data_IF_236371189223
#
_entry.id   IF_236371189223
#
_cell.length_a   1.000
_cell.length_b   1.000
_cell.length_c   1.000
_cell.angle_alpha   90.00
_cell.angle_beta   90.00
_cell.angle_gamma   90.00
#
_symmetry.space_group_name_H-M   'P 1'
#
loop_
_entity.id
_entity.type
_entity.pdbx_description
1 polymer ?
#
# COMPACT_ATOMS: atom_id res chain seq x y z
N UNK A 1 -25.31 -1.10 -6.34
CA UNK A 1 -23.94 -1.13 -6.09
C UNK A 1 -23.73 -2.91 -5.38
N UNK A 2 -22.90 -3.39 -6.64
CA UNK A 2 -22.91 -5.02 -5.99
C UNK A 2 -21.78 -5.57 -4.98
N UNK A 3 -21.71 -6.17 -3.96
CA UNK A 3 -21.20 -6.86 -3.00
C UNK A 3 -19.36 -6.86 -3.21
N UNK A 4 -18.99 -6.50 -4.42
CA UNK A 4 -17.84 -6.50 -5.34
C UNK A 4 -17.19 -5.08 -5.64
N UNK A 5 -18.05 -4.64 -5.84
CA UNK A 5 -18.25 -2.95 -5.88
C UNK A 5 -17.75 -2.66 -4.14
N UNK A 6 -18.67 -2.85 -3.34
CA UNK A 6 -18.36 -2.23 -2.13
C UNK A 6 -16.84 -3.18 -1.51
N UNK A 7 -16.61 -4.34 -1.24
CA UNK A 7 -15.36 -4.74 -1.55
C UNK A 7 -14.35 -3.62 -1.42
N UNK A 8 -14.45 -3.64 -3.06
CA UNK A 8 -13.13 -2.50 -3.56
C UNK A 8 -13.23 -1.46 -3.45
N UNK A 9 -14.07 -0.77 -2.99
CA UNK A 9 -14.48 0.79 -2.29
C UNK A 9 -13.18 0.76 -1.08
N UNK A 10 -14.12 -0.38 -0.50
CA UNK A 10 -13.52 -0.65 1.26
C UNK A 10 -12.11 -1.10 1.50
N UNK A 11 -11.63 -1.53 0.26
CA UNK A 11 -10.65 -1.55 -0.03
C UNK A 11 -9.57 -1.46 -0.41
N UNK A 12 -10.00 0.30 -0.89
CA UNK A 12 -9.15 1.29 -1.90
C UNK A 12 -8.06 1.94 -0.63
N UNK A 13 -7.08 2.21 -1.10
CA UNK A 13 -5.88 2.87 -0.58
C UNK A 13 -5.67 4.07 -1.81
N UNK A 14 -6.73 5.37 -1.49
CA UNK A 14 -7.37 6.35 -2.56
C UNK A 14 -5.99 6.74 -2.35
N UNK A 15 -5.28 7.08 -3.60
CA UNK A 15 -3.84 7.66 -3.56
C UNK A 15 -3.73 8.66 -4.65
N UNK A 16 -2.99 9.91 -3.54
CA UNK A 16 -2.92 10.94 -4.86
C UNK A 16 -1.44 11.08 -4.39
N UNK A 17 -0.26 11.21 -5.38
CA UNK A 17 1.07 11.76 -5.00
C UNK A 17 1.16 12.00 -6.14
N UNK A 18 1.04 13.17 -6.81
CA UNK A 18 1.32 13.90 -8.03
C UNK A 18 2.62 14.93 -7.73
N UNK A 19 3.51 15.18 -8.79
CA UNK A 19 3.84 16.15 -8.31
C UNK A 19 4.04 17.87 -7.54
N UNK A 20 2.70 17.66 -8.49
CA UNK A 20 1.95 19.69 -8.36
C UNK A 20 0.56 19.14 -7.53
N UNK A 21 0.15 18.20 -6.62
CA UNK A 21 -0.38 18.07 -5.50
C UNK A 21 -0.08 18.97 -4.37
N UNK A 22 -1.49 19.90 -3.72
CA UNK A 22 -1.21 20.65 -2.96
C UNK A 22 -2.64 20.05 -2.00
N UNK A 23 -2.87 21.47 -0.84
CA UNK A 23 -4.00 20.95 -0.01
C UNK A 23 -5.39 21.34 -0.44
N UNK A 24 -5.78 21.78 -1.65
CA UNK A 24 -6.62 21.95 -1.99
C UNK A 24 -7.42 20.30 -2.75
N UNK A 25 -5.81 19.85 -3.54
CA UNK A 25 -5.92 18.40 -3.88
C UNK A 25 -6.13 17.34 -2.50
N UNK A 26 -5.21 17.70 -1.34
CA UNK A 26 -5.56 16.50 -0.36
C UNK A 26 -6.95 16.90 0.19
N UNK A 27 -7.70 17.65 0.49
CA UNK A 27 -9.05 17.95 0.95
C UNK A 27 -9.61 17.55 0.19
N UNK A 28 -10.21 17.61 -1.62
CA UNK A 28 -10.73 17.05 -2.28
C UNK A 28 -10.55 15.34 -2.22
N UNK A 29 -9.06 14.83 -1.95
CA UNK A 29 -8.90 13.70 -1.61
C UNK A 29 -9.79 13.18 -0.78
N UNK A 30 -9.47 13.78 0.47
CA UNK A 30 -10.34 13.12 1.89
C UNK A 30 -11.86 13.28 2.30
N UNK A 31 -12.41 14.59 1.48
CA UNK A 31 -13.71 14.04 1.00
C UNK A 31 -13.87 12.90 0.19
N UNK A 32 -13.89 12.74 -0.36
CA UNK A 32 -14.20 11.50 -1.62
C UNK A 32 -13.86 10.66 -0.62
N UNK A 33 -12.62 10.17 0.10
CA UNK A 33 -12.65 8.79 0.49
C UNK A 33 -13.61 9.03 1.66
N UNK A 34 -14.22 9.75 2.66
CA UNK A 34 -14.91 9.51 3.55
C UNK A 34 -16.69 9.30 3.13
N UNK A 35 -17.17 9.84 1.78
CA UNK A 35 -17.85 9.46 1.16
C UNK A 35 -17.86 9.19 -0.37
N UNK A 36 -17.59 8.03 -0.73
CA UNK A 36 -17.07 8.03 -2.27
C UNK A 36 -18.94 7.92 -2.89
N UNK A 37 -19.50 7.69 -1.88
CA UNK A 37 -21.11 7.12 -2.30
C UNK A 37 -22.14 7.92 -1.94
N UNK A 38 -22.25 9.22 -2.40
CA UNK A 38 -23.57 10.09 -1.60
C UNK A 38 -24.44 9.53 -1.10
N UNK A 39 -24.92 9.98 -0.22
CA UNK A 39 -26.05 8.86 1.00
C UNK A 39 -25.45 7.75 1.49
N UNK A 40 -24.72 6.61 1.00
CA UNK A 40 -23.56 5.65 1.77
C UNK A 40 -23.30 5.69 2.79
N UNK A 41 -23.33 6.76 4.08
CA UNK A 41 -22.38 6.75 5.35
C UNK A 41 -22.07 5.87 5.77
N UNK A 42 -22.67 4.58 5.34
CA UNK A 42 -21.88 3.33 5.95
C UNK A 42 -20.03 3.01 4.91
N UNK A 43 -20.29 3.58 4.14
CA UNK A 43 -19.13 3.42 2.84
C UNK A 43 -17.91 4.25 2.88
N UNK A 44 -16.84 4.33 3.22
CA UNK A 44 -15.63 5.08 2.76
C UNK A 44 -14.21 3.72 2.51
N UNK A 45 -13.66 4.50 1.73
CA UNK A 45 -12.36 3.67 1.37
C UNK A 45 -11.54 3.25 2.94
N UNK A 46 -10.43 2.55 2.59
CA UNK A 46 -9.64 1.92 3.77
C UNK A 46 -8.40 2.68 4.17
N UNK A 47 -8.11 3.76 3.36
CA UNK A 47 -7.10 4.86 3.56
C UNK A 47 -6.61 5.93 2.25
N UNK A 48 -6.66 7.20 2.77
CA UNK A 48 -5.82 7.49 2.08
C UNK A 48 -4.51 7.51 1.59
N UNK A 49 -3.66 7.72 0.53
CA UNK A 49 -1.81 7.70 0.27
C UNK A 49 -1.99 8.88 -0.10
N UNK A 50 -0.39 9.58 0.65
CA UNK A 50 -0.46 11.33 0.37
C UNK A 50 1.31 11.18 0.37
N UNK A 51 1.86 12.33 0.00
CA UNK A 51 3.15 12.22 0.46
C UNK A 51 2.99 13.14 2.30
N UNK A 52 4.68 12.85 2.40
CA UNK A 52 4.70 12.84 3.73
C UNK A 52 4.26 14.53 4.02
N UNK A 53 4.47 15.47 3.44
CA UNK A 53 4.35 16.87 3.62
C UNK A 53 2.64 17.09 3.54
N UNK A 54 1.97 16.37 3.19
CA UNK A 54 0.21 16.21 3.12
C UNK A 54 -0.80 15.80 4.57
N UNK A 55 0.29 15.15 5.08
CA UNK A 55 -0.08 13.86 6.27
C UNK A 55 -0.94 14.90 7.46
N UNK A 56 -0.41 16.04 8.07
CA UNK A 56 -0.79 17.37 8.98
C UNK A 56 -2.06 17.38 8.24
N UNK A 57 -2.46 17.89 7.30
CA UNK A 57 -3.49 18.32 6.59
C UNK A 57 -4.54 16.96 6.20
N UNK A 58 -4.12 15.51 5.92
CA UNK A 58 -5.05 15.02 5.78
C UNK A 58 -5.43 14.11 7.36
N UNK A 59 -4.35 13.95 8.19
CA UNK A 59 -5.16 13.56 9.08
C UNK A 59 -5.97 14.35 9.95
N UNK A 60 -6.08 15.78 10.03
CA UNK A 60 -6.61 17.18 9.96
C UNK A 60 -8.45 16.72 9.83
N UNK A 61 -8.44 16.61 8.39
CA UNK A 61 -9.52 16.22 7.52
C UNK A 61 -10.35 15.04 8.01
N UNK A 62 -9.56 13.99 8.46
CA UNK A 62 -9.97 12.28 8.42
C UNK A 62 -10.00 12.49 9.87
N UNK A 63 -9.75 12.89 10.78
CA UNK A 63 -9.90 13.25 12.06
C UNK A 63 -11.82 12.67 12.89
N UNK A 64 -12.22 11.39 13.51
CA UNK A 64 -12.80 11.16 13.45
C UNK A 64 -13.63 9.80 12.55
N UNK A 65 -13.10 10.00 11.52
CA UNK A 65 -13.42 8.87 10.07
C UNK A 65 -12.61 7.65 10.54
N UNK A 66 -13.26 6.43 9.57
CA UNK A 66 -12.24 5.50 10.00
C UNK A 66 -11.28 5.12 8.97
N UNK A 67 -11.00 5.92 8.15
CA UNK A 67 -10.27 6.31 6.59
C UNK A 67 -8.94 6.66 7.35
N UNK A 68 -7.98 5.54 6.78
CA UNK A 68 -6.59 5.94 7.49
C UNK A 68 -5.49 6.61 7.03
N UNK A 69 -4.76 7.47 7.35
CA UNK A 69 -3.68 8.24 6.75
C UNK A 69 -2.11 7.33 6.10
N UNK A 70 -2.02 6.90 5.12
CA UNK A 70 -0.84 6.70 4.49
C UNK A 70 -0.01 7.58 4.07
N UNK A 71 1.18 6.97 4.15
CA UNK A 71 2.67 7.75 3.19
C UNK A 71 2.98 7.06 2.81
N UNK A 72 3.59 7.60 0.98
CA UNK A 72 4.35 7.00 0.33
C UNK A 72 6.06 7.71 0.77
N UNK A 73 6.80 7.01 1.79
CA UNK A 73 8.12 7.35 2.30
C UNK A 73 9.48 6.26 2.23
N UNK A 74 10.25 6.98 3.28
CA UNK A 74 11.63 6.30 2.91
C UNK A 74 12.25 5.63 2.04
N UNK A 75 12.31 7.02 1.15
CA UNK A 75 12.94 6.83 -0.18
C UNK A 75 12.22 6.56 -1.12
N UNK A 76 10.94 6.66 -0.98
CA UNK A 76 9.77 6.60 -2.41
C UNK A 76 9.97 7.63 -3.46
N UNK A 77 10.07 7.03 -4.43
CA UNK A 77 10.03 6.41 -5.18
C UNK A 77 11.02 4.78 -5.43
N UNK A 78 12.02 5.48 -4.88
CA UNK A 78 13.74 4.44 -5.42
C UNK A 78 14.63 4.62 -4.56
N UNK A 79 15.08 3.71 -3.49
CA UNK A 79 15.28 4.08 -2.37
C UNK A 79 17.18 4.03 -2.51
N UNK A 80 17.73 5.38 -2.96
CA UNK A 80 18.67 5.63 -3.89
C UNK A 80 19.31 6.14 -2.83
N UNK A 81 18.79 7.21 -1.65
CA UNK A 81 19.05 7.86 -0.41
C UNK A 81 19.98 7.04 0.42
N UNK A 82 20.80 7.91 1.34
CA UNK A 82 21.18 6.92 2.26
C UNK A 82 19.78 6.57 3.30
N UNK A 83 20.68 5.11 3.80
CA UNK A 83 19.21 4.17 4.58
C UNK A 83 19.30 5.23 6.00
N UNK A 84 20.12 6.24 6.84
CA UNK A 84 19.79 6.98 7.66
C UNK A 84 18.69 8.26 7.23
N UNK A 85 19.00 8.12 6.01
CA UNK A 85 17.84 9.65 5.81
C UNK A 85 16.81 8.99 5.50
N UNK A 86 16.61 7.91 4.71
CA UNK A 86 15.19 6.75 4.62
C UNK A 86 14.12 6.35 6.17
N UNK A 87 15.19 6.44 7.21
CA UNK A 87 14.63 6.15 7.95
C UNK A 87 14.16 7.53 9.26
N UNK A 88 14.68 8.82 8.51
CA UNK A 88 14.26 9.88 9.30
C UNK A 88 12.65 10.44 8.24
N UNK A 89 13.00 9.90 7.34
CA UNK A 89 11.82 10.86 6.37
C UNK A 89 10.55 9.52 7.27
N UNK A 90 10.87 8.10 7.34
CA UNK A 90 9.78 7.68 7.79
C UNK A 90 9.17 8.13 9.35
N UNK A 91 10.30 8.49 10.11
CA UNK A 91 9.95 9.07 11.60
C UNK A 91 8.82 10.51 11.35
N UNK A 92 9.72 11.03 10.41
CA UNK A 92 8.77 12.78 10.05
C UNK A 92 7.07 12.26 9.52
N UNK A 93 7.24 11.13 8.34
CA UNK A 93 6.03 10.79 8.72
C UNK A 93 4.89 10.60 9.35
N UNK A 94 5.21 9.70 10.22
CA UNK A 94 4.58 9.79 11.60
C UNK A 94 4.39 10.27 12.31
N UNK A 95 5.57 11.25 13.03
CA UNK A 95 5.30 12.53 13.53
C UNK A 95 4.31 13.43 12.92
N UNK A 96 4.03 13.82 11.83
CA UNK A 96 3.56 14.17 10.75
C UNK A 96 1.69 13.94 11.25
N UNK A 97 1.55 12.59 11.61
CA UNK A 97 0.43 11.64 11.76
C UNK A 97 0.08 11.23 11.01
N UNK A 98 0.87 10.37 10.12
CA UNK A 98 0.63 8.86 9.07
C UNK A 98 0.51 7.66 10.18
N UNK A 99 -0.65 7.15 9.53
CA UNK A 99 -1.13 6.16 10.57
C UNK A 99 0.00 4.63 10.07
N UNK A 100 0.27 4.74 8.80
CA UNK A 100 0.58 3.83 7.81
C UNK A 100 1.91 4.25 6.92
N UNK A 101 2.39 3.30 6.42
CA UNK A 101 3.78 4.08 5.90
C UNK A 101 3.97 2.93 4.62
N UNK A 102 4.16 3.40 3.56
CA UNK A 102 4.68 2.94 2.32
C UNK A 102 6.20 3.05 2.08
N UNK A 103 6.81 1.62 2.40
CA UNK A 103 8.60 1.88 2.50
C UNK A 103 8.79 1.21 1.47
N UNK A 104 9.80 1.52 0.54
CA UNK A 104 10.16 0.59 -1.06
C UNK A 104 11.62 -0.24 -0.22
N UNK A 105 11.48 -1.65 -0.37
CA UNK A 105 12.26 -2.37 -0.29
C UNK A 105 13.65 -2.02 -1.05
N UNK A 106 14.70 -2.10 -0.89
CA UNK A 106 16.30 -2.24 -1.58
C UNK A 106 16.48 -3.23 -2.27
N UNK A 107 15.55 -3.29 -3.13
CA UNK A 107 15.92 -4.40 -4.09
C UNK A 107 17.70 -4.95 -4.88
N UNK A 108 18.33 -3.43 -4.93
CA UNK A 108 19.52 -3.84 -5.16
C UNK A 108 20.26 -4.45 -4.57
N UNK A 109 19.76 -4.89 -3.05
CA UNK A 109 20.57 -5.63 -1.81
C UNK A 109 20.15 -7.18 -2.05
N UNK A 110 18.84 -7.54 -2.84
CA UNK A 110 18.88 -8.92 -2.75
C UNK A 110 20.25 -10.17 -2.94
N UNK A 111 21.30 -9.85 -3.93
CA UNK A 111 22.45 -10.28 -3.67
C UNK A 111 23.39 -10.44 -2.33
N UNK A 112 22.69 -9.79 -1.75
CA UNK A 112 23.48 -9.58 -0.11
C UNK A 112 22.27 -9.76 0.97
N UNK A 113 21.86 -10.65 0.96
CA UNK A 113 20.61 -10.93 2.14
C UNK A 113 20.31 -10.81 3.34
N UNK A 114 21.65 -10.53 4.18
CA UNK A 114 21.79 -10.37 5.40
C UNK A 114 22.14 -8.61 5.88
N UNK A 115 21.98 -8.08 4.26
CA UNK A 115 22.25 -6.48 4.57
C UNK A 115 20.52 -6.37 4.22
N UNK A 116 20.31 -6.39 3.08
CA UNK A 116 18.66 -6.35 3.41
C UNK A 116 17.84 -6.09 4.62
N UNK A 117 17.76 -7.71 4.59
CA UNK A 117 17.22 -7.86 6.15
C UNK A 117 17.65 -6.73 7.11
N UNK A 118 18.35 -6.55 7.31
CA UNK A 118 19.61 -5.41 8.45
C UNK A 118 18.16 -4.33 7.87
N UNK A 119 18.42 -3.40 6.74
CA UNK A 119 18.03 -2.19 6.17
C UNK A 119 16.20 -2.25 6.42
N UNK A 120 16.06 -4.19 6.29
CA UNK A 120 14.45 -3.88 6.77
C UNK A 120 13.99 -4.15 7.95
N UNK A 121 14.46 -5.05 9.06
CA UNK A 121 14.78 -4.75 10.24
C UNK A 121 14.66 -2.97 10.95
N UNK A 122 15.26 -2.45 10.28
CA UNK A 122 15.46 -0.61 10.81
C UNK A 122 14.39 -0.05 10.08
N UNK A 123 13.85 -0.37 8.48
CA UNK A 123 12.65 0.37 8.92
C UNK A 123 11.19 -0.05 9.21
N UNK A 124 11.50 -1.19 9.98
CA UNK A 124 10.28 -2.07 10.68
C UNK A 124 10.35 -0.93 12.03
N UNK A 125 11.40 -1.00 12.55
CA UNK A 125 12.08 -0.13 14.12
C UNK A 125 11.28 0.94 13.56
N UNK A 126 11.91 1.96 12.67
CA UNK A 126 11.71 3.56 11.94
C UNK A 126 10.29 3.96 12.16
N UNK A 127 9.18 2.40 11.16
CA UNK A 127 8.02 2.45 11.60
C UNK A 127 6.98 2.82 12.80
N UNK A 128 8.08 2.14 14.13
CA UNK A 128 7.47 1.93 15.20
C UNK A 128 5.85 0.96 15.32
N UNK A 129 4.57 1.58 15.58
CA UNK A 129 3.57 1.07 15.84
C UNK A 129 3.11 1.60 14.43
N UNK A 130 2.99 2.10 13.96
CA UNK A 130 2.24 2.58 12.35
C UNK A 130 2.04 1.36 11.49
N UNK A 131 1.82 0.90 10.68
CA UNK A 131 1.17 -0.09 9.72
C UNK A 131 2.25 0.10 8.81
N UNK A 132 3.20 -0.90 8.56
CA UNK A 132 4.46 -0.64 7.23
C UNK A 132 4.39 -1.39 6.37
N UNK A 133 4.24 -0.98 5.31
CA UNK A 133 3.17 -1.87 4.06
C UNK A 133 5.04 -1.87 3.19
N UNK A 134 5.58 -2.79 3.49
CA UNK A 134 6.64 -3.14 2.69
C UNK A 134 6.60 -3.28 0.65
N UNK A 135 6.88 -2.76 0.22
CA UNK A 135 7.29 -2.05 -1.62
C UNK A 135 8.24 -3.28 -2.24
N UNK A 136 7.86 -4.17 -2.61
CA UNK A 136 8.27 -5.04 -3.39
C UNK A 136 9.08 -4.65 -4.36
N UNK A 137 8.27 -3.91 -5.41
CA UNK A 137 8.60 -3.28 -6.79
C UNK A 137 8.86 -4.61 -7.64
N UNK A 138 7.61 -5.65 -7.56
CA UNK A 138 8.03 -6.76 -8.23
C UNK A 138 8.07 -6.46 -9.97
N UNK A 139 7.68 -5.76 -10.48
CA UNK A 139 7.87 -5.30 -12.24
C UNK A 139 9.83 -5.26 -11.92
N UNK A 140 9.94 -4.61 -11.22
CA UNK A 140 11.31 -4.29 -11.53
C UNK A 140 12.53 -6.17 -11.51
N UNK A 141 11.58 -6.88 -10.85
CA UNK A 141 12.26 -8.85 -10.33
C UNK A 141 11.46 -9.62 -10.93
N UNK A 142 12.62 -10.59 -11.00
CA UNK A 142 12.40 -12.30 -11.79
C UNK A 142 11.00 -12.60 -10.39
N UNK A 143 10.49 -13.78 -10.79
CA UNK A 143 9.78 -14.71 -10.01
C UNK A 143 10.67 -14.96 -8.62
N UNK A 144 12.09 -15.27 -8.43
CA UNK A 144 13.34 -15.66 -7.42
C UNK A 144 12.64 -14.40 -6.65
N UNK A 145 13.52 -13.05 -7.18
CA UNK A 145 13.76 -12.02 -6.84
C UNK A 145 12.33 -11.85 -5.87
N UNK A 146 11.06 -11.58 -6.21
CA UNK A 146 9.94 -11.58 -5.69
C UNK A 146 9.90 -12.36 -4.48
N UNK A 147 10.01 -13.61 -4.81
CA UNK A 147 10.12 -14.56 -3.21
C UNK A 147 10.64 -14.17 -2.01
N UNK A 148 12.42 -13.56 -2.83
CA UNK A 148 13.59 -13.27 -1.86
C UNK A 148 12.97 -12.18 -0.92
N UNK A 149 12.83 -11.18 -1.64
CA UNK A 149 12.48 -9.81 -1.17
C UNK A 149 10.75 -10.27 0.13
N UNK A 150 10.08 -10.52 -0.25
CA UNK A 150 8.61 -11.12 0.65
C UNK A 150 9.28 -11.82 1.63
N UNK A 151 10.23 -12.75 1.22
CA UNK A 151 10.95 -13.22 2.48
C UNK A 151 11.08 -12.49 3.79
N UNK A 152 12.30 -11.79 3.07
CA UNK A 152 13.30 -10.82 3.92
C UNK A 152 11.67 -9.79 4.47
N UNK A 153 11.13 -9.40 4.08
CA UNK A 153 10.23 -8.42 4.42
C UNK A 153 9.56 -8.89 5.62
N UNK A 154 9.09 -10.17 5.00
CA UNK A 154 8.15 -11.22 6.39
C UNK A 154 8.82 -11.07 7.50
N UNK A 155 10.04 -11.75 7.38
CA UNK A 155 11.00 -11.85 8.42
C UNK A 155 11.56 -10.60 9.26
N UNK A 156 11.36 -9.57 8.58
CA UNK A 156 11.55 -8.37 9.09
C UNK A 156 10.57 -7.35 9.48
N UNK A 157 9.31 -8.27 9.83
CA UNK A 157 7.66 -7.93 10.30
C UNK A 157 7.06 -7.05 9.67
N UNK A 158 6.76 -7.30 8.07
CA UNK A 158 5.94 -6.23 7.61
C UNK A 158 4.39 -6.24 8.07
N UNK A 159 3.82 -5.27 8.15
CA UNK A 159 2.17 -5.82 8.19
C UNK A 159 1.71 -6.09 6.57
N UNK A 160 1.97 -5.56 5.47
CA UNK A 160 1.74 -5.90 4.52
C UNK A 160 2.74 -5.80 3.38
N UNK A 161 2.50 -6.74 2.55
CA UNK A 161 3.37 -6.78 1.33
C UNK A 161 2.69 -5.94 0.43
N UNK A 162 3.55 -4.67 -0.17
CA UNK A 162 2.79 -4.23 -1.34
C UNK A 162 3.87 -4.70 -2.44
N UNK A 163 2.86 -4.61 -3.94
CA UNK A 163 3.32 -5.26 -5.21
C UNK A 163 4.61 -4.36 -5.78
N UNK A 164 4.00 -2.93 -5.70
CA UNK A 164 4.57 -2.22 -6.50
C UNK A 164 4.34 -0.44 -6.11
N UNK A 165 5.62 0.37 -6.62
CA UNK A 165 5.46 2.13 -6.19
C UNK A 165 4.04 2.96 -6.81
N UNK A 166 4.04 2.30 -8.19
CA UNK A 166 3.34 2.68 -9.56
C UNK A 166 3.90 3.68 -10.24
N UNK A 167 5.35 3.56 -9.86
CA UNK A 167 5.66 4.98 -10.19
C UNK A 167 7.09 3.97 -10.96
N UNK A 168 7.67 4.48 -12.12
CA UNK A 168 9.11 3.71 -12.73
C UNK A 168 8.87 2.14 -13.65
N UNK A 169 8.93 1.27 -12.14
CA UNK A 169 8.75 0.43 -12.81
C UNK A 169 6.90 -0.58 -13.45
N UNK A 170 6.81 -1.43 -14.05
CA UNK A 170 5.63 -2.24 -14.29
C UNK A 170 5.03 -2.26 -12.93
N UNK A 171 3.17 -1.92 -13.09
CA UNK A 171 2.91 -2.34 -12.05
C UNK A 171 2.32 -3.81 -11.71
N UNK A 172 1.56 -4.17 -10.52
CA UNK A 172 1.11 -5.47 -10.32
C UNK A 172 0.54 -6.56 -11.83
N UNK A 173 0.89 -7.74 -11.67
CA UNK A 173 0.72 -8.43 -12.54
C UNK A 173 -0.03 -9.82 -11.76
N UNK A 174 -0.64 -10.27 -12.36
CA UNK A 174 -1.83 -11.75 -12.01
C UNK A 174 -0.69 -12.96 -11.47
N UNK A 175 0.92 -12.87 -11.97
CA UNK A 175 2.07 -13.54 -11.82
C UNK A 175 2.32 -13.07 -10.63
N UNK A 176 2.42 -11.81 -10.54
CA UNK A 176 3.35 -11.15 -9.21
C UNK A 176 2.31 -11.05 -7.88
N UNK A 177 1.00 -11.20 -7.78
CA UNK A 177 -0.06 -11.01 -7.05
C UNK A 177 -0.09 -12.29 -6.67
N UNK A 178 -0.13 -13.94 -7.50
CA UNK A 178 0.26 -14.84 -7.08
C UNK A 178 0.98 -15.75 -6.38
N UNK A 179 2.04 -14.88 -6.68
CA UNK A 179 3.47 -15.41 -5.79
C UNK A 179 3.60 -14.73 -4.65
N UNK A 180 3.34 -13.26 -4.50
CA UNK A 180 3.30 -12.36 -2.90
C UNK A 180 2.04 -13.32 -2.27
N UNK A 181 0.97 -13.77 -2.63
CA UNK A 181 0.21 -14.41 -2.15
C UNK A 181 0.87 -15.78 -1.70
N UNK A 182 1.12 -16.67 -2.53
CA UNK A 182 1.89 -18.10 -2.02
C UNK A 182 2.88 -17.43 -0.62
N UNK A 183 3.04 -16.35 -0.47
CA UNK A 183 4.23 -15.91 0.29
C UNK A 183 3.50 -16.30 1.66
N UNK A 184 2.31 -15.15 1.74
CA UNK A 184 1.39 -15.02 2.41
C UNK A 184 0.69 -16.38 3.39
N UNK A 185 0.47 -17.26 2.53
CA UNK A 185 0.43 -18.37 2.70
C UNK A 185 1.05 -19.20 3.52
N UNK A 186 2.22 -19.02 3.86
CA UNK A 186 3.64 -19.65 4.33
C UNK A 186 3.77 -19.11 5.28
N UNK A 187 3.49 -17.80 5.33
CA UNK A 187 3.92 -16.74 6.82
C UNK A 187 2.88 -17.41 7.76
N UNK A 188 3.88 -17.90 8.73
CA UNK A 188 3.53 -17.90 10.13
C UNK A 188 2.36 -16.67 10.82
N UNK A 189 1.74 -15.88 10.54
CA UNK A 189 1.23 -15.28 11.09
C UNK A 189 0.34 -14.34 10.22
N UNK A 190 -0.70 -13.34 10.58
CA UNK A 190 -1.57 -12.42 9.72
C UNK A 190 -0.74 -11.34 8.99
N UNK A 191 -1.16 -11.36 7.90
CA UNK A 191 -0.07 -10.42 7.02
C UNK A 191 -1.00 -9.94 5.26
N UNK A 192 -0.91 -8.53 5.13
CA UNK A 192 -1.85 -8.48 4.28
C UNK A 192 -1.38 -8.07 2.91
N UNK A 193 -2.09 -8.07 1.97
CA UNK A 193 -1.34 -7.31 0.59
C UNK A 193 -2.17 -6.72 0.09
N UNK A 194 -1.41 -5.38 -0.35
CA UNK A 194 -1.86 -4.27 -1.38
C UNK A 194 -0.97 -4.38 -2.82
N UNK A 195 -2.16 -4.39 -3.31
CA UNK A 195 -1.85 -4.34 -4.84
C UNK A 195 -1.79 -2.84 -5.88
N UNK A 196 -1.06 -2.94 -6.24
CA UNK A 196 -0.63 -1.55 -6.58
C UNK A 196 -0.29 -1.24 -8.05
N UNK A 197 -0.35 0.24 -8.51
CA UNK A 197 0.55 0.17 -9.88
C UNK A 197 -0.39 0.08 -10.98
N UNK A 198 -0.72 1.02 -11.51
CA UNK A 198 -1.66 0.24 -12.66
C UNK A 198 -3.34 0.47 -13.26
N UNK A 199 -3.91 0.15 -11.29
CA UNK A 199 -4.89 -0.38 -11.86
C UNK A 199 -6.11 0.81 -11.81
N UNK A 200 -6.44 0.57 -13.17
CA UNK A 200 -7.74 1.67 -13.18
C UNK A 200 -9.11 1.30 -13.82
N UNK A 201 -9.47 0.17 -13.90
CA UNK A 201 -10.53 -0.81 -14.32
C UNK A 201 -11.20 -1.00 -13.38
N UNK A 202 -12.78 -1.33 -13.49
CA UNK A 202 -13.51 -2.76 -12.26
C UNK A 202 -12.96 -3.89 -12.46
N UNK A 203 -13.07 -4.14 -13.68
CA UNK A 203 -12.86 -5.54 -14.51
C UNK A 203 -10.72 -6.13 -13.99
N UNK A 204 -10.18 -5.48 -13.90
CA UNK A 204 -8.70 -5.90 -13.34
C UNK A 204 -9.07 -5.84 -11.96
N UNK A 205 -9.35 -4.86 -10.90
CA UNK A 205 -9.58 -4.69 -9.54
C UNK A 205 -10.22 -5.95 -9.60
N UNK A 206 -11.39 -6.66 -10.12
CA UNK A 206 -12.15 -7.96 -9.92
C UNK A 206 -11.28 -8.74 -9.63
N UNK A 207 -10.98 -9.04 -11.26
CA UNK A 207 -9.81 -10.28 -11.00
C UNK A 207 -8.87 -10.91 -10.37
N UNK A 208 -8.44 -9.29 -9.67
CA UNK A 208 -7.07 -9.19 -8.50
C UNK A 208 -8.18 -10.01 -7.29
N UNK A 209 -9.10 -9.38 -7.24
CA UNK A 209 -9.98 -10.14 -6.14
C UNK A 209 -10.28 -11.23 -5.72
N UNK A 210 -10.77 -12.07 -7.18
CA UNK A 210 -11.01 -13.52 -7.48
C UNK A 210 -9.59 -14.29 -7.09
N UNK A 211 -8.29 -13.49 -7.30
CA UNK A 211 -6.90 -14.18 -7.25
C UNK A 211 -6.68 -14.83 -6.38
N UNK A 212 -6.92 -13.26 -5.47
CA UNK A 212 -6.77 -13.23 -3.93
C UNK A 212 -7.43 -14.60 -3.24
N UNK A 213 -8.91 -14.35 -4.02
CA UNK A 213 -10.06 -15.56 -2.87
C UNK A 213 -9.43 -16.89 -3.23
N UNK A 214 -9.10 -17.02 -4.51
CA UNK A 214 -8.97 -18.43 -4.87
C UNK A 214 -7.74 -18.98 -3.97
N UNK A 215 -6.67 -17.88 -3.69
CA UNK A 215 -5.18 -18.63 -3.24
C UNK A 215 -5.11 -18.27 -1.72
N UNK A 216 -5.98 -17.68 -1.41
CA UNK A 216 -6.22 -17.14 0.56
C UNK A 216 -7.59 -17.39 1.05
N UNK A 217 -8.18 -17.85 0.38
CA UNK A 217 -9.66 -17.99 0.90
C UNK A 217 -10.87 -16.99 0.89
N UNK A 218 -12.03 -17.25 0.41
CA UNK A 218 -13.12 -16.42 0.33
C UNK A 218 -13.44 -15.38 1.02
N UNK A 219 -13.05 -15.66 2.05
CA UNK A 219 -13.39 -14.33 3.08
C UNK A 219 -12.20 -13.60 3.59
N UNK A 220 -11.06 -14.16 3.19
CA UNK A 220 -9.89 -13.31 3.25
C UNK A 220 -9.71 -11.64 2.87
N UNK A 221 -10.44 -11.63 1.72
CA UNK A 221 -10.34 -10.44 1.41
C UNK A 221 -11.27 -9.08 2.43
N UNK A 222 -10.50 -8.32 3.16
CA UNK A 222 -11.48 -7.38 4.36
C UNK A 222 -9.87 -6.34 3.61
N UNK A 223 -10.56 -5.26 4.25
CA UNK A 223 -10.00 -3.79 4.16
C UNK A 223 -8.43 -3.96 5.69
N UNK A 224 -8.51 -4.93 6.50
CA UNK A 224 -7.62 -5.27 7.23
C UNK A 224 -6.48 -6.39 6.55
N UNK A 225 -6.98 -7.20 5.52
CA UNK A 225 -5.97 -7.73 4.94
C UNK A 225 -6.02 -7.15 3.37
N UNK A 226 -6.47 -6.76 2.58
CA UNK A 226 -6.60 -6.50 1.34
C UNK A 226 -6.32 -5.37 1.03
N UNK A 227 -5.51 -4.01 0.36
CA UNK A 227 -5.66 -2.82 -0.22
C UNK A 227 -5.71 -2.62 -1.63
N UNK A 228 -6.23 -1.98 -2.44
CA UNK A 228 -6.14 -1.82 -3.39
C UNK A 228 -5.68 -0.39 -3.77
N UNK A 229 -4.19 -0.28 -4.08
CA UNK A 229 -3.64 1.00 -4.37
C UNK A 229 -3.74 1.77 -5.73
N UNK A 230 -4.80 2.58 -5.70
CA UNK A 230 -4.81 3.40 -7.20
C UNK A 230 -5.59 4.75 -6.95
N UNK A 231 -5.40 5.67 -8.28
CA UNK A 231 -5.90 7.07 -8.25
C UNK A 231 -6.96 7.41 -8.68
N UNK A 232 -7.33 6.54 -10.00
CA UNK A 232 -8.54 6.46 -11.00
C UNK A 232 -9.90 5.58 -10.84
N UNK A 233 -9.06 4.23 -9.48
CA UNK A 233 -10.55 3.50 -9.61
C UNK A 233 -11.39 3.39 -9.68
N UNK A 234 -11.73 4.63 -7.96
CA UNK A 234 -12.72 4.83 -7.42
C UNK A 234 -13.89 5.17 -8.51
N UNK A 235 -13.27 6.55 -9.62
CA UNK A 235 -14.46 7.09 -10.67
C UNK A 235 -14.98 5.62 -11.11
N UNK A 236 -14.31 4.58 -11.68
CA UNK A 236 -14.56 3.92 -12.29
C UNK A 236 -15.44 2.77 -11.82
N UNK A 237 -15.56 2.61 -10.48
CA UNK A 237 -16.32 1.96 -9.75
C UNK A 237 -17.45 2.83 -9.35
N UNK A 238 -17.73 4.10 -9.44
CA UNK A 238 -18.98 4.60 -9.48
C UNK A 238 -19.75 4.84 -10.68
N UNK A 239 -18.96 5.05 -11.67
CA UNK A 239 -19.19 4.72 -13.24
C UNK A 239 -20.76 3.62 -13.84
#
# INVERSE_FOLDING_TARGET
MDADRELLIRCLDLTSLGDDDDLATTDALCERAVDPVPGRGDLSVAAVCVWPRFAPRATQRLAGTPVRVACATGGFPVPDEPLAQRLDQIRRAIDAGAQEVDVVCNRWLLDEPSALRAELEATRAAAGSATWKAILETGALTSEGIRLVCDAAVGAGADFLKTSTGRGAPGATPESVAIVAERIVVADRSLGLKISGGIRGVAQATNYVELVRRKLGSDWPTPATLRIGASALLDALLA
#
